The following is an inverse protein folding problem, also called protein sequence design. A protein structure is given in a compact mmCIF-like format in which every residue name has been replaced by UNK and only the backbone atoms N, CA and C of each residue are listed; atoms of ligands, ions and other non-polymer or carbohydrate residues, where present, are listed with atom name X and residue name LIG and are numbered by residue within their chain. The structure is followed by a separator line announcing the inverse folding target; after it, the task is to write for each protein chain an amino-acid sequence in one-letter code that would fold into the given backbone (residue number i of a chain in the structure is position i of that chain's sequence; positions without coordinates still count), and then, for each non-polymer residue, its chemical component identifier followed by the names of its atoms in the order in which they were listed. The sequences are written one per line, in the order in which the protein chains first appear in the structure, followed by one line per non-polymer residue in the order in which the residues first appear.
data_IF_482792895269
#
_entry.id   IF_482792895269
#
_cell.length_a   1.000
_cell.length_b   1.000
_cell.length_c   1.000
_cell.angle_alpha   90.00
_cell.angle_beta   90.00
_cell.angle_gamma   90.00
#
_symmetry.space_group_name_H-M   'P 1'
#
loop_
_entity.id
_entity.type
_entity.pdbx_description
1 polymer ?
#
# COMPACT_ATOMS: atom_id res chain seq x y z
N UNK A 1 10.10 -7.80 71.15
CA UNK A 1 9.16 -6.29 70.31
C UNK A 1 10.25 -6.05 68.74
N UNK A 2 11.62 -6.11 68.96
CA UNK A 2 12.13 -5.76 67.81
C UNK A 2 11.84 -6.47 66.30
N UNK A 3 11.73 -7.69 66.66
CA UNK A 3 11.32 -8.56 65.13
C UNK A 3 10.45 -8.29 64.48
N UNK A 4 9.13 -8.07 65.00
CA UNK A 4 8.22 -7.96 64.27
C UNK A 4 7.58 -6.65 63.62
N UNK A 5 8.41 -5.50 63.95
CA UNK A 5 8.04 -4.48 63.24
C UNK A 5 9.11 -4.31 62.32
N UNK A 6 10.68 -4.92 62.16
CA UNK A 6 11.47 -5.33 60.96
C UNK A 6 10.81 -6.31 59.97
N UNK A 7 9.92 -7.08 60.10
CA UNK A 7 9.11 -8.01 59.04
C UNK A 7 7.70 -7.21 58.69
N UNK A 8 7.53 -6.29 59.59
CA UNK A 8 6.07 -5.26 58.63
C UNK A 8 7.02 -4.56 57.77
N UNK A 9 7.70 -3.56 58.07
CA UNK A 9 8.72 -2.84 57.13
C UNK A 9 9.31 -3.11 55.83
N UNK A 10 9.70 -4.76 55.81
CA UNK A 10 9.99 -5.07 54.38
C UNK A 10 8.73 -6.20 53.75
N UNK A 11 7.73 -6.05 54.62
CA UNK A 11 6.64 -6.41 53.58
C UNK A 11 5.72 -4.72 52.78
N UNK A 12 5.82 -3.69 53.88
CA UNK A 12 5.29 -3.02 53.54
C UNK A 12 6.04 -2.14 51.78
N UNK A 13 7.08 -2.06 52.12
CA UNK A 13 8.40 -1.81 50.75
C UNK A 13 7.98 -2.97 49.39
N UNK A 14 7.67 -4.11 49.94
CA UNK A 14 7.53 -4.83 48.61
C UNK A 14 6.26 -5.10 48.30
N UNK A 15 5.12 -4.20 48.60
CA UNK A 15 3.78 -4.27 48.30
C UNK A 15 3.70 -2.93 47.69
N UNK A 16 4.47 -2.09 47.62
CA UNK A 16 4.38 -0.44 47.07
C UNK A 16 5.63 -0.99 46.01
N UNK A 17 6.43 -1.55 45.54
CA UNK A 17 7.25 -1.75 44.61
C UNK A 17 6.47 -2.57 43.68
N UNK A 18 5.56 -3.73 43.65
CA UNK A 18 4.48 -4.51 42.95
C UNK A 18 4.21 -3.02 42.01
N UNK A 19 3.09 -2.50 43.20
CA UNK A 19 2.34 -1.55 42.51
C UNK A 19 2.64 -0.50 41.86
N UNK A 20 3.98 -0.11 41.38
CA UNK A 20 4.13 0.88 40.53
C UNK A 20 4.97 0.38 39.63
N UNK A 21 5.23 -0.94 39.25
CA UNK A 21 5.49 -1.31 37.94
C UNK A 21 4.19 -1.87 37.34
N UNK A 22 3.17 -1.79 37.58
CA UNK A 22 2.09 -2.16 36.48
C UNK A 22 1.37 -0.91 35.95
N UNK A 23 1.67 -0.02 36.71
CA UNK A 23 1.20 1.03 36.29
C UNK A 23 1.71 1.91 34.89
N UNK A 24 2.68 1.01 34.24
CA UNK A 24 4.00 1.64 33.22
C UNK A 24 3.24 0.80 31.67
N UNK A 25 2.50 -0.16 32.32
CA UNK A 25 2.06 -1.45 30.73
C UNK A 25 1.03 -1.21 30.47
N UNK A 26 0.12 -0.05 30.45
CA UNK A 26 -0.92 0.51 29.77
C UNK A 26 -1.31 1.35 28.89
N UNK A 27 0.01 2.27 28.65
CA UNK A 27 -0.05 3.41 27.49
C UNK A 27 0.36 3.25 25.76
N UNK A 28 0.19 1.79 26.07
CA UNK A 28 1.31 1.23 24.47
C UNK A 28 -0.46 1.12 23.59
N UNK A 29 -1.53 1.42 23.79
CA UNK A 29 -2.46 1.46 22.52
C UNK A 29 -2.89 2.92 22.18
N UNK A 30 -2.21 3.45 21.16
CA UNK A 30 -2.54 4.88 20.42
C UNK A 30 -3.53 4.98 20.07
N UNK A 31 -4.58 5.77 20.77
CA UNK A 31 -5.77 5.75 20.57
C UNK A 31 -6.33 6.13 18.76
N UNK A 32 -5.25 6.86 18.16
CA UNK A 32 -5.28 7.42 16.95
C UNK A 32 -4.98 6.77 15.72
N UNK A 33 -4.97 5.47 15.59
CA UNK A 33 -4.88 4.63 14.38
C UNK A 33 -5.91 4.70 14.00
N UNK A 34 -5.48 5.77 12.27
CA UNK A 34 -7.05 6.27 11.70
C UNK A 34 -7.30 4.80 10.90
N UNK A 35 -6.51 3.81 10.49
CA UNK A 35 -7.09 2.66 9.97
C UNK A 35 -8.02 1.63 11.27
N UNK A 36 -7.56 1.61 12.62
CA UNK A 36 -8.42 1.22 13.33
C UNK A 36 -9.54 1.85 13.59
N UNK A 37 -9.75 3.33 13.44
CA UNK A 37 -10.95 4.06 13.62
C UNK A 37 -11.93 3.95 12.22
N UNK A 38 -11.68 3.74 11.25
CA UNK A 38 -12.48 3.29 10.44
C UNK A 38 -12.85 1.71 10.52
N UNK A 39 -12.15 0.66 10.80
CA UNK A 39 -12.30 -0.74 10.67
C UNK A 39 -13.44 -0.59 12.41
N UNK A 40 -13.20 0.18 13.28
CA UNK A 40 -14.40 0.32 14.39
C UNK A 40 -15.72 1.28 13.65
N UNK A 41 -15.28 2.58 12.56
CA UNK A 41 -17.27 2.93 12.30
C UNK A 41 -18.11 2.36 11.68
N UNK A 42 -17.27 0.88 11.16
CA UNK A 42 -18.85 -0.08 10.74
C UNK A 42 -19.29 0.24 9.46
N UNK A 43 -18.85 1.54 8.57
CA UNK A 43 -19.11 2.08 7.71
C UNK A 43 -18.76 1.34 6.04
N UNK A 44 -20.08 0.60 6.03
CA UNK A 44 -20.30 -0.44 4.50
C UNK A 44 -20.01 -0.34 3.35
N UNK A 45 -18.89 0.40 3.74
CA UNK A 45 -17.45 1.34 2.39
C UNK A 45 -17.39 -0.02 1.22
N UNK A 46 -17.04 -1.55 1.81
CA UNK A 46 -16.21 -2.03 1.47
C UNK A 46 -14.62 -2.02 1.18
N UNK A 47 -14.06 -1.02 2.03
CA UNK A 47 -12.59 -0.69 1.86
C UNK A 47 -12.17 0.06 2.60
N UNK A 48 -11.25 -0.31 2.55
CA UNK A 48 -10.33 0.80 4.00
C UNK A 48 -9.31 1.67 2.76
N UNK A 49 -10.17 2.63 3.45
CA UNK A 49 -9.33 4.47 2.77
C UNK A 49 -7.94 4.52 3.15
N UNK A 50 -6.71 4.46 2.37
CA UNK A 50 -5.19 5.03 3.07
C UNK A 50 -5.50 6.11 3.85
N UNK A 51 -4.38 6.32 4.57
CA UNK A 51 -4.37 8.11 5.03
C UNK A 51 -3.68 8.92 3.95
N UNK A 52 -3.46 8.78 2.51
CA UNK A 52 -2.63 9.30 1.62
C UNK A 52 -1.34 9.34 2.25
N UNK A 53 -0.69 8.59 2.34
CA UNK A 53 0.67 8.89 3.03
C UNK A 53 1.23 8.00 2.30
N UNK A 54 2.62 8.67 1.86
CA UNK A 54 3.66 8.64 1.08
C UNK A 54 4.58 8.15 1.67
N UNK A 55 5.20 7.18 0.61
CA UNK A 55 6.58 6.50 1.59
C UNK A 55 7.85 6.53 0.31
N UNK A 56 8.62 7.21 0.19
CA UNK A 56 9.79 7.42 -1.05
C UNK A 56 10.94 6.42 -0.29
N UNK A 57 11.55 5.63 -1.30
CA UNK A 57 12.74 5.06 -0.76
C UNK A 57 13.75 5.04 -1.89
N UNK A 58 14.75 5.61 -1.29
CA UNK A 58 16.09 6.45 -1.19
C UNK A 58 17.05 5.41 -2.17
N UNK A 59 17.60 5.64 -4.05
CA UNK A 59 17.96 4.35 -4.48
C UNK A 59 18.88 3.70 -3.57
N UNK A 60 19.35 3.93 -2.71
CA UNK A 60 20.57 3.02 -1.86
C UNK A 60 19.98 1.95 -1.05
N UNK A 61 18.87 2.66 -0.74
CA UNK A 61 17.55 1.67 0.46
C UNK A 61 16.75 1.11 -0.17
N UNK A 62 16.36 0.60 -1.57
CA UNK A 62 15.34 0.29 -2.37
C UNK A 62 15.53 -1.36 -2.14
N UNK A 63 15.19 -2.45 -1.77
CA UNK A 63 15.03 -3.63 -1.95
C UNK A 63 15.39 -4.51 -3.10
N UNK A 64 14.99 -5.41 -3.00
CA UNK A 64 15.26 -6.39 -4.64
C UNK A 64 14.23 -6.22 -5.15
N UNK A 65 14.31 -6.80 -6.64
CA UNK A 65 13.06 -6.24 -7.80
C UNK A 65 12.23 -7.33 -7.15
N UNK A 66 11.04 -6.97 -7.88
CA UNK A 66 10.12 -7.49 -7.12
C UNK A 66 9.47 -8.50 -8.36
N UNK A 67 9.13 -10.16 -8.35
CA UNK A 67 9.01 -10.57 -9.39
C UNK A 67 7.35 -11.09 -9.35
N UNK A 68 6.70 -10.69 -10.28
CA UNK A 68 4.78 -10.58 -10.40
C UNK A 68 4.68 -11.32 -12.33
N UNK A 69 3.49 -11.91 -11.23
CA UNK A 69 2.82 -11.95 -13.18
C UNK A 69 1.75 -12.33 -12.37
N UNK A 70 0.41 -12.22 -13.63
CA UNK A 70 -0.96 -12.34 -13.90
C UNK A 70 -1.97 -12.40 -14.67
N UNK A 71 -3.19 -12.76 -14.99
CA UNK A 71 -3.86 -12.97 -16.11
C UNK A 71 -4.38 -11.26 -16.22
N UNK A 72 -4.26 -10.85 -17.44
CA UNK A 72 -4.86 -9.57 -17.61
C UNK A 72 -6.34 -9.55 -18.22
N UNK A 73 -7.03 -8.41 -17.75
CA UNK A 73 -8.51 -7.87 -18.36
C UNK A 73 -8.90 -8.44 -19.64
N UNK A 74 -8.19 -8.54 -20.65
CA UNK A 74 -7.91 -8.76 -22.06
C UNK A 74 -7.40 -10.34 -22.25
N UNK A 75 -7.52 -11.59 -21.27
CA UNK A 75 -7.28 -12.85 -21.25
C UNK A 75 -5.50 -13.54 -21.53
N UNK A 76 -4.60 -12.12 -21.72
CA UNK A 76 -3.57 -12.48 -21.81
C UNK A 76 -2.71 -12.74 -20.45
N UNK A 77 -1.40 -12.63 -20.39
CA UNK A 77 -0.15 -12.69 -19.04
C UNK A 77 0.54 -11.11 -19.25
N UNK A 78 0.62 -10.73 -18.17
CA UNK A 78 1.46 -9.74 -18.22
C UNK A 78 2.26 -10.09 -16.84
N UNK A 79 3.98 -10.02 -17.16
CA UNK A 79 4.59 -10.51 -15.53
C UNK A 79 5.82 -9.22 -15.82
N UNK A 80 6.73 -9.06 -14.38
CA UNK A 80 7.64 -7.84 -14.67
C UNK A 80 8.95 -8.57 -15.61
N UNK A 81 9.15 -9.21 -15.95
CA UNK A 81 10.30 -9.91 -17.10
C UNK A 81 9.47 -9.34 -18.06
N UNK A 82 8.86 -8.88 -18.67
CA UNK A 82 8.44 -7.71 -20.02
C UNK A 82 8.40 -6.64 -19.94
N UNK A 83 8.83 -6.14 -18.60
CA UNK A 83 9.13 -4.78 -18.57
C UNK A 83 9.90 -4.11 -17.49
N UNK A 84 11.71 -5.14 -17.94
CA UNK A 84 12.37 -5.17 -17.42
C UNK A 84 13.43 -4.01 -18.30
N UNK A 85 14.04 -3.01 -17.48
CA UNK A 85 14.35 -1.64 -17.86
C UNK A 85 13.00 -0.39 -18.16
N UNK A 86 12.23 -0.63 -18.03
CA UNK A 86 11.15 0.34 -17.94
C UNK A 86 11.15 0.70 -16.71
N UNK A 87 10.34 2.01 -15.90
CA UNK A 87 10.13 2.42 -14.87
C UNK A 87 7.96 2.26 -14.86
N UNK A 88 7.47 1.48 -14.13
CA UNK A 88 6.21 0.80 -13.76
C UNK A 88 5.69 1.70 -12.66
N UNK A 89 4.31 2.11 -13.15
CA UNK A 89 3.23 2.65 -11.92
C UNK A 89 2.17 1.65 -11.93
N UNK A 90 2.28 0.73 -10.47
CA UNK A 90 1.36 -0.09 -10.46
C UNK A 90 0.22 0.11 -9.01
N UNK A 91 -1.24 0.67 -9.88
CA UNK A 91 -2.16 0.54 -9.34
C UNK A 91 -2.91 0.04 -8.68
N UNK A 92 -3.39 -0.52 -7.44
CA UNK A 92 -3.90 -1.52 -6.85
C UNK A 92 -5.48 -0.74 -6.60
N UNK A 93 -6.55 -1.99 -7.09
CA UNK A 93 -7.72 -0.99 -7.23
C UNK A 93 -8.82 -1.83 -7.21
N UNK A 94 -10.23 -1.39 -7.78
CA UNK A 94 -11.24 -2.38 -7.84
C UNK A 94 -12.81 -1.17 -8.56
N UNK A 95 -13.26 -1.78 -9.13
CA UNK A 95 -14.63 -0.78 -9.84
C UNK A 95 -15.65 -0.24 -8.59
N UNK A 96 -16.26 -0.34 -8.21
CA UNK A 96 -16.83 -0.05 -6.76
C UNK A 96 -16.00 0.74 -5.59
N UNK A 97 -14.74 0.91 -5.91
CA UNK A 97 -14.20 2.08 -5.00
C UNK A 97 -14.32 3.16 -5.32
N UNK A 98 -14.71 4.06 -4.84
CA UNK A 98 -14.80 5.34 -5.24
C UNK A 98 -13.68 6.17 -5.44
N UNK A 99 -12.67 5.93 -4.08
CA UNK A 99 -11.50 6.71 -4.27
C UNK A 99 -10.65 6.62 -5.69
N UNK A 100 -10.85 4.79 -6.13
CA UNK A 100 -10.25 4.69 -7.14
C UNK A 100 -10.88 5.24 -8.36
N UNK A 101 -12.28 5.63 -8.48
CA UNK A 101 -12.88 6.03 -9.89
C UNK A 101 -12.14 7.89 -9.61
N UNK A 102 -12.23 7.88 -8.82
CA UNK A 102 -11.89 9.56 -8.49
C UNK A 102 -10.39 9.47 -8.48
N UNK A 103 -9.56 9.06 -8.75
CA UNK A 103 -8.04 9.45 -9.23
C UNK A 103 -8.11 8.46 -10.39
N UNK A 104 -8.89 7.93 -11.21
CA UNK A 104 -8.45 7.08 -12.60
C UNK A 104 -8.26 8.53 -13.41
N UNK A 105 -8.91 9.53 -14.00
CA UNK A 105 -9.09 10.53 -14.16
C UNK A 105 -7.48 11.11 -14.51
N UNK A 106 -6.90 11.32 -13.18
CA UNK A 106 -5.63 11.67 -12.71
C UNK A 106 -4.42 10.83 -13.36
N UNK A 107 -4.89 9.35 -13.19
CA UNK A 107 -3.37 8.40 -13.52
C UNK A 107 -3.62 8.43 -15.24
N UNK A 108 -5.25 9.23 -15.57
CA UNK A 108 -4.92 8.80 -17.45
C UNK A 108 -3.98 10.30 -17.60
N UNK A 109 -4.57 11.07 -17.61
CA UNK A 109 -2.91 12.32 -17.76
C UNK A 109 -1.46 12.17 -17.43
N UNK A 110 -1.32 11.40 -16.12
CA UNK A 110 -0.12 11.28 -15.84
C UNK A 110 0.39 10.25 -16.67
N UNK A 111 -0.06 8.95 -17.18
CA UNK A 111 0.32 8.20 -18.29
C UNK A 111 0.39 8.80 -19.51
N UNK A 112 -0.25 9.88 -19.83
CA UNK A 112 0.23 10.41 -21.03
C UNK A 112 1.00 11.41 -21.29
N UNK A 113 1.51 11.98 -20.03
CA UNK A 113 2.62 13.02 -19.94
C UNK A 113 4.14 12.30 -19.39
N UNK A 114 3.92 10.83 -19.60
CA UNK A 114 5.16 10.23 -19.16
C UNK A 114 5.15 8.48 -20.18
N UNK A 115 5.18 8.46 -21.68
CA UNK A 115 4.82 7.64 -22.06
C UNK A 115 6.04 6.61 -22.24
N UNK A 116 7.14 7.09 -21.58
CA UNK A 116 8.03 5.83 -21.46
C UNK A 116 7.91 5.23 -20.15
N UNK A 117 7.23 5.52 -18.96
CA UNK A 117 6.39 4.45 -18.15
C UNK A 117 5.61 4.14 -18.46
N UNK A 118 5.87 2.16 -17.90
CA UNK A 118 4.62 1.66 -18.05
C UNK A 118 3.26 1.96 -16.90
N UNK A 119 2.54 2.09 -17.10
CA UNK A 119 1.12 1.78 -16.36
C UNK A 119 0.42 0.56 -16.02
N UNK A 120 0.31 0.06 -15.03
CA UNK A 120 -0.34 -1.37 -14.69
C UNK A 120 -1.57 -1.27 -14.06
N UNK A 121 -2.18 -1.78 -13.73
CA UNK A 121 -3.78 -1.62 -13.10
C UNK A 121 -3.52 -3.32 -12.30
N UNK A 122 -3.74 -3.52 -11.20
CA UNK A 122 -3.97 -4.64 -10.31
C UNK A 122 -5.63 -4.67 -9.75
N UNK A 123 -6.23 -5.29 -10.48
CA UNK A 123 -7.43 -5.24 -10.24
C UNK A 123 -7.70 -6.90 -8.91
N UNK A 124 -8.25 -6.12 -7.79
CA UNK A 124 -7.98 -6.66 -6.43
C UNK A 124 -9.52 -7.50 -5.94
N UNK A 125 -10.25 -7.38 -6.79
CA UNK A 125 -11.97 -7.64 -6.69
C UNK A 125 -12.48 -8.51 -7.79
N UNK A 126 -12.54 -7.42 -8.81
CA UNK A 126 -13.33 -7.74 -9.88
C UNK A 126 -13.41 -9.10 -10.79
N UNK A 127 -14.36 -9.69 -11.28
CA UNK A 127 -13.69 -10.15 -12.71
C UNK A 127 -13.20 -9.44 -13.95
N UNK A 128 -12.76 -10.21 -14.99
CA UNK A 128 -12.06 -9.45 -16.04
C UNK A 128 -12.87 -8.50 -16.79
N UNK A 129 -14.23 -8.97 -16.63
CA UNK A 129 -15.43 -8.13 -17.69
C UNK A 129 -15.70 -6.96 -16.94
N UNK A 130 -15.31 -7.07 -15.77
CA UNK A 130 -15.69 -5.91 -14.84
C UNK A 130 -14.61 -4.71 -15.04
N UNK A 131 -13.49 -5.23 -14.78
CA UNK A 131 -12.02 -4.60 -14.70
C UNK A 131 -12.00 -3.81 -16.71
N UNK A 132 -12.47 -4.60 -17.29
CA UNK A 132 -12.41 -4.39 -18.55
C UNK A 132 -13.15 -2.77 -19.18
N UNK A 133 -14.75 -3.09 -18.19
CA UNK A 133 -15.74 -2.42 -18.60
C UNK A 133 -15.14 -0.93 -17.98
N UNK A 134 -14.58 -0.71 -16.63
CA UNK A 134 -13.86 0.18 -16.21
C UNK A 134 -13.18 1.05 -16.68
N UNK A 135 -12.02 -0.11 -17.43
CA UNK A 135 -11.00 0.55 -18.49
C UNK A 135 -11.23 1.55 -19.21
N UNK A 136 -12.82 1.18 -20.27
CA UNK A 136 -13.32 1.45 -20.97
C UNK A 136 -14.08 2.82 -20.94
N UNK A 137 -14.73 3.07 -19.53
CA UNK A 137 -15.27 4.12 -19.23
C UNK A 137 -14.59 5.09 -18.75
N UNK A 138 -13.04 5.00 -18.39
CA UNK A 138 -12.22 5.73 -17.93
C UNK A 138 -11.04 6.16 -18.77
N UNK A 139 -11.13 5.27 -20.20
CA UNK A 139 -10.35 5.67 -21.52
C UNK A 139 -8.79 5.27 -20.66
N UNK A 140 -8.53 4.19 -19.87
CA UNK A 140 -7.55 3.58 -19.61
C UNK A 140 -6.96 2.95 -20.52
N UNK A 141 -5.85 3.06 -21.22
CA UNK A 141 -4.88 2.51 -22.10
C UNK A 141 -3.67 1.35 -21.65
N UNK A 142 -4.16 0.78 -20.75
CA UNK A 142 -2.59 0.56 -19.86
C UNK A 142 -3.57 -1.06 -19.81
N UNK A 143 -2.94 -2.73 -19.20
CA UNK A 143 -3.61 -3.58 -19.34
C UNK A 143 -3.96 -3.08 -17.51
N UNK A 144 -4.80 -4.46 -17.19
CA UNK A 144 -5.18 -4.75 -15.74
C UNK A 144 -5.22 -6.10 -15.22
N UNK A 145 -3.83 -6.41 -14.35
CA UNK A 145 -4.15 -7.97 -13.48
C UNK A 145 -5.11 -8.29 -12.87
N UNK A 146 -5.96 -9.24 -13.35
CA UNK A 146 -6.82 -9.78 -12.17
C UNK A 146 -6.40 -10.76 -10.85
N UNK A 147 -6.12 -10.10 -10.00
CA UNK A 147 -5.28 -10.78 -9.18
C UNK A 147 -6.29 -11.06 -7.78
N UNK A 148 -7.99 -10.88 -8.46
CA UNK A 148 -9.23 -11.19 -7.44
C UNK A 148 -9.03 -12.35 -7.12
N UNK A 149 -8.86 -13.54 -7.44
CA UNK A 149 -8.60 -15.00 -7.24
C UNK A 149 -7.55 -15.50 -6.18
N UNK A 150 -6.50 -15.53 -6.91
CA UNK A 150 -5.38 -16.08 -6.24
C UNK A 150 -4.37 -14.73 -4.91
N UNK A 151 -4.46 -13.61 -5.24
CA UNK A 151 -3.77 -12.55 -4.70
C UNK A 151 -2.37 -12.44 -4.99
N UNK A 152 -1.88 -13.43 -6.00
CA UNK A 152 -0.66 -13.53 -6.32
C UNK A 152 0.24 -12.20 -6.54
N UNK A 153 0.01 -11.62 -6.80
CA UNK A 153 0.51 -9.62 -7.39
C UNK A 153 0.58 -9.28 -6.39
N UNK A 154 -0.53 -9.09 -5.44
CA UNK A 154 -0.60 -8.26 -3.91
C UNK A 154 0.08 -8.96 -2.84
N UNK A 155 0.48 -10.42 -2.89
CA UNK A 155 1.69 -11.30 -2.36
C UNK A 155 2.81 -10.86 -2.56
N UNK A 156 2.99 -10.43 -3.77
CA UNK A 156 4.44 -10.68 -4.06
C UNK A 156 4.87 -9.58 -3.56
N UNK A 157 4.02 -8.17 -3.35
CA UNK A 157 4.20 -7.00 -2.61
C UNK A 157 4.19 -6.97 -0.98
N UNK A 158 4.05 -8.14 0.07
CA UNK A 158 3.92 -7.89 0.64
C UNK A 158 4.83 -7.41 2.06
N UNK A 159 3.88 -6.69 2.94
CA UNK A 159 5.11 -5.77 3.40
C UNK A 159 5.72 -4.40 3.53
N UNK A 160 4.66 -4.12 1.46
CA UNK A 160 5.25 -2.88 1.11
C UNK A 160 3.59 -2.37 0.70
N UNK A 161 2.57 -3.32 0.18
CA UNK A 161 0.99 -3.06 0.10
C UNK A 161 0.40 -3.94 0.89
N UNK A 162 -0.62 -3.51 1.60
CA UNK A 162 -1.93 -4.33 2.58
C UNK A 162 -3.00 -4.74 0.82
N UNK A 163 -3.51 -6.40 0.65
CA UNK A 163 -4.06 -6.17 -0.36
C UNK A 163 -6.00 -5.83 0.09
N UNK A 164 -6.20 -5.02 1.04
CA UNK A 164 -7.36 -5.00 1.72
C UNK A 164 -7.35 -3.39 1.46
N UNK A 165 -6.41 -2.27 1.42
CA UNK A 165 -5.74 -1.05 0.91
C UNK A 165 -5.49 -0.56 -0.18
N UNK A 166 -6.81 -0.51 -0.77
CA UNK A 166 -7.18 0.57 -2.00
C UNK A 166 -8.16 1.70 -2.01
N UNK A 167 -7.58 2.43 -3.04
CA UNK A 167 -6.12 2.76 -3.90
C UNK A 167 -4.80 2.61 -3.30
N UNK A 168 -4.35 2.25 -3.68
CA UNK A 168 -2.62 2.03 -3.09
C UNK A 168 -1.52 1.57 -4.70
N UNK A 169 -0.97 2.87 -4.76
CA UNK A 169 -0.34 2.89 -6.26
C UNK A 169 1.43 2.85 -5.68
N UNK A 170 2.08 1.94 -6.44
CA UNK A 170 3.51 1.74 -6.20
C UNK A 170 3.97 2.17 -7.59
N UNK A 171 5.37 3.39 -7.43
CA UNK A 171 6.55 3.35 -8.46
C UNK A 171 7.87 2.21 -7.89
N UNK A 172 8.16 1.44 -9.22
CA UNK A 172 8.85 1.02 -9.60
C UNK A 172 10.17 1.91 -10.49
N UNK A 173 10.66 1.39 -10.32
CA UNK A 173 12.07 1.91 -11.00
C UNK A 173 12.40 0.74 -11.95
N UNK A 174 13.48 1.15 -12.95
CA UNK A 174 13.93 0.62 -14.24
C UNK A 174 14.22 -1.37 -13.91
N UNK A 175 14.66 -1.16 -12.26
CA UNK A 175 15.24 -2.34 -11.98
C UNK A 175 13.69 -3.26 -11.30
N UNK A 176 12.89 -3.19 -11.33
CA UNK A 176 11.50 -3.30 -10.81
C UNK A 176 12.05 -3.63 -9.31
N UNK A 177 12.62 -2.07 -8.54
CA UNK A 177 12.62 -2.40 -7.30
C UNK A 177 10.97 -1.02 -6.77
N UNK A 178 10.78 -1.09 -5.93
CA UNK A 178 10.12 -0.07 -5.31
C UNK A 178 10.73 1.03 -5.02
N UNK A 179 10.47 2.12 -5.82
CA UNK A 179 10.88 3.65 -5.37
C UNK A 179 9.77 4.13 -4.53
N UNK A 180 8.40 4.56 -4.50
CA UNK A 180 7.73 4.72 -3.81
C UNK A 180 6.26 4.05 -3.76
N UNK A 181 5.43 4.51 -2.38
CA UNK A 181 4.03 3.84 -2.24
C UNK A 181 3.49 4.84 -1.57
N UNK A 182 2.15 4.78 -2.31
CA UNK A 182 1.06 5.92 -2.03
C UNK A 182 0.37 4.72 -1.45
N UNK A 183 -0.66 5.18 -0.18
CA UNK A 183 -1.86 4.51 -0.04
C UNK A 183 -2.81 5.48 0.23
N UNK A 184 -4.09 5.14 -0.51
CA UNK A 184 -5.04 6.10 -0.25
C UNK A 184 -5.27 6.98 -1.76
N UNK A 185 -5.83 7.61 -2.45
CA UNK A 185 -6.21 8.15 -3.37
C UNK A 185 -5.14 9.30 -3.54
N UNK A 186 -4.58 8.92 -4.84
CA UNK A 186 -2.88 9.86 -5.27
C UNK A 186 -3.60 11.76 -5.29
N UNK A 187 -2.49 12.00 -4.74
CA UNK A 187 -2.32 13.61 -5.50
C UNK A 187 -1.59 13.24 -6.81
N UNK A 188 -2.12 13.96 -7.83
CA UNK A 188 -1.42 14.34 -9.25
C UNK A 188 0.14 14.60 -9.06
N UNK A 189 0.10 15.89 -8.04
CA UNK A 189 1.32 16.65 -8.30
C UNK A 189 2.41 15.85 -7.97
N UNK A 190 2.41 14.92 -6.85
CA UNK A 190 3.14 14.10 -5.76
C UNK A 190 3.48 12.93 -6.68
N UNK A 191 2.66 12.51 -7.11
CA UNK A 191 2.80 11.06 -8.60
C UNK A 191 3.46 10.98 -9.36
N UNK A 192 3.51 12.67 -10.02
CA UNK A 192 4.00 12.78 -11.35
C UNK A 192 5.62 13.47 -10.93
N UNK A 193 5.66 13.99 -9.27
CA UNK A 193 7.19 13.81 -9.18
C UNK A 193 7.64 12.79 -9.14
N UNK A 194 7.37 11.71 -8.00
CA UNK A 194 8.02 10.26 -8.18
C UNK A 194 7.83 9.64 -9.38
N UNK A 195 7.15 9.77 -10.35
CA UNK A 195 7.33 8.73 -12.03
C UNK A 195 8.16 9.78 -12.42
N UNK A 196 8.46 11.29 -12.18
CA UNK A 196 9.53 11.81 -12.96
C UNK A 196 10.99 11.60 -12.66
N UNK A 197 11.48 11.19 -10.79
CA UNK A 197 12.09 10.85 -10.67
C UNK A 197 12.77 9.37 -11.19
N UNK A 198 11.90 8.00 -10.96
CA UNK A 198 12.56 6.64 -11.99
C UNK A 198 12.63 7.12 -13.14
N UNK A 199 11.91 7.89 -13.81
CA UNK A 199 12.26 7.99 -15.32
C UNK A 199 13.42 8.81 -15.81
N UNK A 200 13.81 9.70 -14.60
CA UNK A 200 15.12 10.60 -14.91
C UNK A 200 16.16 9.35 -14.33
N UNK A 201 16.40 8.89 -13.32
CA UNK A 201 17.31 7.81 -13.08
C UNK A 201 17.84 6.72 -14.28
N UNK A 202 19.00 6.87 -14.28
CA UNK A 202 20.17 5.98 -15.14
C UNK A 202 19.91 4.59 -14.95
N UNK A 203 19.70 4.35 -16.54
CA UNK A 203 19.44 2.95 -16.46
C UNK A 203 20.97 1.98 -15.96
N UNK A 204 21.26 1.41 -15.27
CA UNK A 204 22.28 0.47 -14.53
C UNK A 204 22.60 -0.72 -15.25
#
# INVERSE_FOLDING_TARGET
MKQNVLRQILRATSAVAIASTISLGLGACSANDPLASQFKAGDNKNYIAGDGSVTEYPEANRGKSVAWSGPTETGGILSSDQLTGVPVVMNFWYAGCAPCRAEAPDLLAISKDFPKVQFVGVNVRDSAATAAAFNRNFKLDWPSIIDAQFGTVALAFTGIVTPAAVPSTLVLDKQGRVSARVLGRIDKSILTTLVKTVQDEAAK
#
